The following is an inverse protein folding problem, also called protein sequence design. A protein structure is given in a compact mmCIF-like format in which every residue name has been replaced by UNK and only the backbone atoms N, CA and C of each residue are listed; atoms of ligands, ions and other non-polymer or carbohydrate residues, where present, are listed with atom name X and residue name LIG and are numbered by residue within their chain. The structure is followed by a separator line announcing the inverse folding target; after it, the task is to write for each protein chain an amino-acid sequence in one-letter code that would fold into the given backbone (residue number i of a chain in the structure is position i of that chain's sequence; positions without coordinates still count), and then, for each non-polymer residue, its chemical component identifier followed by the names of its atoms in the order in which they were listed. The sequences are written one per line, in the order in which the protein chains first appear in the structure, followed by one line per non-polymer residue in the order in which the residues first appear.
data_IF_675139954820
#
_entry.id   IF_675139954820
#
_cell.length_a   1.000
_cell.length_b   1.000
_cell.length_c   1.000
_cell.angle_alpha   90.00
_cell.angle_beta   90.00
_cell.angle_gamma   90.00
#
_symmetry.space_group_name_H-M   'P 1'
#
loop_
_entity.id
_entity.type
_entity.pdbx_description
1 polymer ?
#
# COMPACT_ATOMS: atom_id res chain seq x y z
N UNK A 1 -49.78 31.51 60.86
CA UNK A 1 -49.62 30.47 60.00
C UNK A 1 -49.55 30.52 59.01
N UNK A 2 -48.68 30.50 57.94
CA UNK A 2 -48.37 29.59 56.33
C UNK A 2 -46.93 29.74 56.11
N UNK A 3 -46.31 29.04 56.34
CA UNK A 3 -44.80 28.90 56.44
C UNK A 3 -44.72 28.57 54.83
N UNK A 4 -43.43 28.57 54.27
CA UNK A 4 -42.60 27.59 52.94
C UNK A 4 -42.85 28.77 51.55
N UNK A 5 -41.34 29.24 51.61
CA UNK A 5 -39.89 28.49 51.22
C UNK A 5 -39.80 28.18 49.95
N UNK A 6 -39.00 29.23 49.52
CA UNK A 6 -38.29 28.97 48.38
C UNK A 6 -36.92 27.72 47.97
N UNK A 7 -37.57 27.25 46.85
CA UNK A 7 -36.63 25.85 46.48
C UNK A 7 -35.55 26.25 45.03
N UNK A 8 -34.68 26.95 45.64
CA UNK A 8 -33.38 27.14 44.57
C UNK A 8 -33.08 25.10 43.92
N UNK A 9 -33.73 25.33 42.64
CA UNK A 9 -32.95 23.75 42.17
C UNK A 9 -31.86 24.27 41.52
N UNK A 10 -30.72 23.90 42.06
CA UNK A 10 -29.54 23.25 41.59
C UNK A 10 -29.38 22.51 40.68
N UNK A 11 -29.08 22.95 39.34
CA UNK A 11 -28.79 21.80 38.15
C UNK A 11 -27.29 21.40 38.26
N UNK A 12 -27.18 19.94 38.44
CA UNK A 12 -26.30 19.68 38.35
C UNK A 12 -25.16 18.93 37.32
N UNK A 13 -24.01 19.59 37.23
CA UNK A 13 -23.20 19.76 36.35
C UNK A 13 -22.55 18.23 35.78
N UNK A 14 -23.42 17.34 34.89
CA UNK A 14 -23.31 16.25 34.18
C UNK A 14 -22.08 15.90 33.37
N UNK A 15 -21.21 15.63 34.16
CA UNK A 15 -19.95 15.22 33.19
C UNK A 15 -20.27 13.91 32.23
N UNK A 16 -20.13 14.66 30.84
CA UNK A 16 -19.72 13.94 29.49
C UNK A 16 -18.54 13.08 30.06
N UNK A 17 -18.62 11.86 30.03
CA UNK A 17 -17.36 11.10 30.26
C UNK A 17 -17.06 10.65 28.58
N UNK A 18 -16.21 11.19 27.80
CA UNK A 18 -15.09 11.19 26.73
C UNK A 18 -14.69 9.51 26.43
N UNK A 19 -15.57 8.83 25.81
CA UNK A 19 -15.11 7.65 25.43
C UNK A 19 -13.63 8.08 24.63
N UNK A 20 -12.52 8.04 25.10
CA UNK A 20 -11.25 7.23 24.83
C UNK A 20 -11.34 5.96 23.93
N UNK A 21 -11.72 5.78 22.57
CA UNK A 21 -11.38 4.55 22.41
C UNK A 21 -10.83 4.68 20.98
N UNK A 22 -9.46 5.36 21.37
CA UNK A 22 -8.28 5.08 20.09
C UNK A 22 -7.37 4.97 20.60
N UNK A 23 -7.20 3.14 20.74
CA UNK A 23 -5.70 3.08 20.84
C UNK A 23 -4.88 3.57 20.23
N UNK A 24 -3.70 4.28 21.15
CA UNK A 24 -2.50 5.21 20.20
C UNK A 24 -2.04 4.53 19.09
N UNK A 25 -1.87 4.95 18.10
CA UNK A 25 -0.78 4.28 16.84
C UNK A 25 -0.01 3.82 17.12
N UNK A 26 0.26 2.22 16.62
CA UNK A 26 1.85 2.06 16.94
C UNK A 26 2.84 2.29 16.08
N UNK A 27 3.97 3.01 16.33
CA UNK A 27 4.66 3.90 15.47
C UNK A 27 4.87 2.40 14.47
N UNK A 28 4.71 2.78 13.20
CA UNK A 28 5.50 2.04 11.90
C UNK A 28 6.73 1.78 11.92
N UNK A 29 7.51 0.91 11.86
CA UNK A 29 8.98 0.88 11.60
C UNK A 29 9.14 -0.15 10.27
N UNK A 30 10.02 0.14 9.50
CA UNK A 30 10.47 -0.23 7.96
C UNK A 30 11.79 -0.10 8.28
N UNK A 31 12.52 -0.64 7.37
CA UNK A 31 14.05 -1.36 7.37
C UNK A 31 13.87 -1.71 5.93
N UNK A 32 15.01 -1.31 5.17
CA UNK A 32 15.30 -1.27 3.11
C UNK A 32 15.78 -2.97 3.04
N UNK A 33 14.57 -3.93 2.61
CA UNK A 33 14.84 -5.18 2.21
C UNK A 33 15.65 -5.42 0.66
N UNK A 34 14.99 -4.60 -0.31
CA UNK A 34 15.96 -4.97 -1.52
C UNK A 34 15.42 -3.74 -2.30
N UNK A 35 16.09 -3.43 -3.39
CA UNK A 35 15.95 -3.02 -4.96
C UNK A 35 15.61 -4.09 -5.82
N UNK A 36 14.52 -3.49 -6.34
CA UNK A 36 14.07 -4.45 -7.76
C UNK A 36 13.93 -3.94 -9.15
N UNK A 37 14.89 -4.43 -10.01
CA UNK A 37 14.81 -3.94 -11.47
C UNK A 37 14.43 -4.74 -11.96
N UNK A 38 13.28 -4.66 -12.97
CA UNK A 38 12.71 -5.22 -13.66
C UNK A 38 12.82 -4.43 -15.23
N UNK A 39 13.46 -5.70 -16.64
CA UNK A 39 13.39 -5.65 -17.44
C UNK A 39 11.72 -5.44 -18.12
N UNK A 40 11.10 -4.87 -18.90
CA UNK A 40 10.09 -5.11 -19.91
C UNK A 40 10.12 -5.13 -21.22
N UNK A 41 8.94 -5.99 -22.12
CA UNK A 41 8.76 -5.10 -23.46
C UNK A 41 7.72 -4.54 -23.41
N UNK A 42 7.89 -3.83 -24.43
CA UNK A 42 6.96 -3.13 -25.21
C UNK A 42 5.14 -3.51 -24.90
N UNK A 43 4.53 -2.63 -23.50
CA UNK A 43 2.65 -2.98 -23.64
C UNK A 43 2.30 -3.57 -24.39
N UNK A 44 1.56 -4.62 -24.17
CA UNK A 44 0.13 -5.10 -25.00
C UNK A 44 -1.04 -4.86 -24.51
N UNK A 45 -2.02 -4.22 -25.57
CA UNK A 45 -3.00 -3.74 -25.37
C UNK A 45 -4.07 -4.58 -25.36
N UNK A 46 -4.60 -5.37 -23.89
CA UNK A 46 -5.88 -6.10 -23.58
C UNK A 46 -7.39 -5.15 -23.20
N UNK A 47 -7.34 -3.94 -23.71
CA UNK A 47 -8.55 -3.53 -23.71
C UNK A 47 -8.69 -2.42 -22.35
N UNK A 48 -9.06 -2.29 -21.18
CA UNK A 48 -8.98 -1.60 -20.10
C UNK A 48 -7.94 -1.73 -19.47
N UNK A 49 -7.51 -3.28 -19.64
CA UNK A 49 -5.99 -3.66 -19.10
C UNK A 49 -4.69 -3.50 -20.31
N UNK A 50 -3.80 -2.86 -20.52
CA UNK A 50 -2.18 -3.22 -20.70
C UNK A 50 -1.81 -4.57 -19.97
N UNK A 51 -0.57 -5.17 -20.76
CA UNK A 51 0.38 -6.01 -20.30
C UNK A 51 1.24 -5.84 -20.34
N UNK A 52 2.43 -5.45 -19.47
CA UNK A 52 3.89 -4.96 -19.59
C UNK A 52 4.51 -6.30 -19.14
N UNK A 53 4.93 -7.58 -20.06
CA UNK A 53 5.40 -8.36 -20.01
C UNK A 53 7.10 -8.39 -19.56
N UNK A 54 7.03 -9.36 -18.25
CA UNK A 54 8.62 -8.86 -17.75
C UNK A 54 9.34 -10.26 -18.34
N UNK A 55 10.78 -9.35 -19.21
CA UNK A 55 11.85 -10.55 -19.71
C UNK A 55 12.62 -10.85 -18.65
N UNK A 56 13.05 -10.32 -17.57
CA UNK A 56 13.67 -10.64 -16.61
C UNK A 56 13.89 -8.95 -16.08
N UNK A 57 15.16 -9.21 -15.22
CA UNK A 57 15.81 -8.10 -14.48
C UNK A 57 17.02 -8.64 -12.98
N UNK A 58 17.10 -8.04 -12.14
CA UNK A 58 17.66 -8.18 -11.02
C UNK A 58 17.19 -7.55 -9.54
N UNK A 59 17.53 -7.91 -8.69
CA UNK A 59 16.98 -7.63 -6.94
C UNK A 59 18.37 -7.45 -6.43
N UNK A 60 18.57 -6.93 -5.38
CA UNK A 60 19.84 -6.75 -4.33
C UNK A 60 19.06 -5.70 -3.53
N UNK A 61 20.05 -6.44 -2.04
CA UNK A 61 19.79 -5.60 -0.73
C UNK A 61 20.51 -6.35 -0.06
N UNK A 62 20.53 -5.99 1.45
CA UNK A 62 21.74 -6.33 2.56
C UNK A 62 21.64 -7.83 2.39
N UNK A 63 20.50 -8.60 2.41
CA UNK A 63 20.66 -9.74 2.84
C UNK A 63 19.70 -10.66 1.70
N UNK A 64 19.86 -10.27 0.77
CA UNK A 64 19.11 -10.76 -0.78
C UNK A 64 19.51 -10.18 -1.90
N UNK A 65 20.20 -11.41 -2.91
CA UNK A 65 20.54 -11.16 -4.23
C UNK A 65 20.14 -11.94 -5.43
N UNK A 66 19.50 -11.70 -6.26
CA UNK A 66 19.30 -12.39 -7.45
C UNK A 66 19.20 -12.02 -8.85
N UNK A 67 18.24 -12.72 -9.36
CA UNK A 67 17.68 -12.64 -10.75
C UNK A 67 16.00 -12.35 -10.89
N UNK A 68 15.56 -12.30 -12.14
CA UNK A 68 14.29 -12.47 -12.33
C UNK A 68 14.48 -12.57 -13.39
N UNK A 69 13.12 -14.56 -13.58
CA UNK A 69 13.37 -15.30 -14.70
C UNK A 69 11.65 -14.23 -15.39
N UNK A 70 12.40 -14.34 -16.88
CA UNK A 70 10.85 -14.33 -18.12
C UNK A 70 9.73 -14.68 -17.43
N UNK A 71 8.80 -14.46 -17.90
CA UNK A 71 7.36 -15.11 -18.03
C UNK A 71 6.54 -14.27 -16.69
N UNK A 72 6.74 -13.35 -16.35
CA UNK A 72 6.02 -12.64 -15.41
C UNK A 72 5.51 -11.49 -16.04
N UNK A 73 4.46 -10.83 -15.41
CA UNK A 73 4.46 -9.43 -16.41
C UNK A 73 3.43 -8.62 -15.03
N UNK A 74 2.95 -7.20 -15.26
CA UNK A 74 2.35 -6.10 -15.00
C UNK A 74 0.87 -5.87 -15.16
N UNK A 75 -0.12 -6.30 -15.07
CA UNK A 75 -1.84 -6.28 -15.54
C UNK A 75 -2.01 -5.11 -14.97
N UNK A 76 -1.57 -3.38 -15.47
CA UNK A 76 -1.73 -2.03 -15.53
C UNK A 76 -3.30 -1.87 -16.14
N UNK A 77 -4.18 -1.92 -15.30
CA UNK A 77 -5.46 -1.94 -15.69
C UNK A 77 -6.03 -0.02 -15.00
N UNK A 78 -6.96 0.65 -16.22
CA UNK A 78 -6.94 2.05 -16.06
C UNK A 78 -8.08 2.41 -14.98
N UNK A 79 -8.05 2.87 -14.05
CA UNK A 79 -9.11 3.19 -12.78
C UNK A 79 -9.51 4.73 -12.91
N UNK A 80 -10.66 5.01 -12.87
CA UNK A 80 -10.59 6.52 -12.63
C UNK A 80 -9.88 7.53 -12.13
N UNK A 81 -8.74 8.50 -12.60
CA UNK A 81 -7.92 9.03 -11.78
C UNK A 81 -6.50 8.41 -11.17
N UNK A 82 -6.63 6.80 -11.69
CA UNK A 82 -5.47 6.02 -11.69
C UNK A 82 -4.88 4.75 -12.35
N UNK A 83 -3.84 3.95 -12.58
CA UNK A 83 -3.51 2.84 -13.30
C UNK A 83 -3.45 1.98 -11.89
N UNK A 84 -4.14 0.67 -11.73
CA UNK A 84 -3.80 -0.23 -10.78
C UNK A 84 -3.22 -1.17 -11.31
N UNK A 85 -2.32 -1.68 -10.49
CA UNK A 85 -0.86 -2.57 -11.10
C UNK A 85 -1.32 -4.13 -10.42
N UNK A 86 -1.49 -5.04 -10.79
CA UNK A 86 -1.06 -6.42 -10.52
C UNK A 86 0.29 -7.18 -10.76
N UNK A 87 0.99 -7.58 -10.48
CA UNK A 87 2.21 -7.98 -11.06
C UNK A 87 2.57 -9.18 -10.35
N UNK A 88 3.17 -9.97 -11.19
CA UNK A 88 3.38 -11.68 -10.90
C UNK A 88 4.59 -11.92 -11.28
N UNK A 89 5.82 -12.21 -10.77
CA UNK A 89 6.91 -12.65 -10.87
C UNK A 89 7.66 -13.35 -10.63
N UNK A 90 9.07 -14.34 -10.94
CA UNK A 90 9.37 -15.16 -10.55
C UNK A 90 10.93 -15.00 -10.12
N UNK A 91 11.36 -14.74 -8.99
CA UNK A 91 13.20 -14.41 -8.47
C UNK A 91 14.01 -15.98 -8.32
N UNK A 92 14.51 -15.68 -8.52
CA UNK A 92 15.45 -16.92 -8.52
C UNK A 92 17.01 -16.03 -7.56
N UNK A 93 17.00 -16.64 -6.30
CA UNK A 93 18.51 -16.04 -5.62
C UNK A 93 20.06 -16.62 -6.33
N UNK A 94 20.32 -15.73 -5.61
CA UNK A 94 22.19 -16.39 -6.71
C UNK A 94 22.64 -17.49 -6.05
N UNK A 95 21.90 -18.14 -4.18
CA UNK A 95 21.83 -19.55 -4.04
C UNK A 95 21.49 -20.65 -4.81
N UNK A 96 20.11 -20.43 -5.59
CA UNK A 96 19.22 -20.98 -6.36
C UNK A 96 17.84 -21.09 -6.01
N UNK A 97 17.59 -20.51 -4.61
CA UNK A 97 16.48 -20.39 -4.37
C UNK A 97 15.35 -20.10 -5.30
N UNK A 98 14.03 -20.47 -5.78
CA UNK A 98 13.17 -19.68 -6.29
C UNK A 98 11.84 -18.78 -5.50
N UNK A 99 11.74 -17.74 -5.93
CA UNK A 99 10.71 -16.80 -4.77
C UNK A 99 9.62 -16.88 -5.85
N UNK A 100 8.01 -16.97 -5.60
CA UNK A 100 7.46 -16.28 -6.66
C UNK A 100 6.65 -14.98 -5.86
N UNK A 101 7.39 -14.11 -6.25
CA UNK A 101 6.62 -12.73 -5.80
C UNK A 101 5.43 -12.09 -6.70
N UNK A 102 4.57 -11.62 -5.93
CA UNK A 102 3.25 -10.76 -6.09
C UNK A 102 3.20 -9.57 -5.52
N UNK A 103 2.60 -8.55 -6.04
CA UNK A 103 2.36 -7.15 -5.83
C UNK A 103 1.13 -6.17 -6.24
N UNK A 104 0.49 -5.53 -5.63
CA UNK A 104 -0.34 -4.74 -5.88
C UNK A 104 0.09 -3.37 -5.80
N UNK A 105 -0.39 -2.12 -6.94
CA UNK A 105 0.31 -0.71 -6.81
C UNK A 105 -0.75 0.20 -7.17
N UNK A 106 -0.21 1.37 -7.17
CA UNK A 106 -1.14 2.58 -8.24
C UNK A 106 -0.34 3.31 -8.16
N UNK A 107 -0.33 3.62 -9.41
CA UNK A 107 0.36 4.63 -10.18
C UNK A 107 -1.02 5.74 -10.08
N UNK A 108 -0.67 7.20 -10.28
CA UNK A 108 -1.21 8.41 -10.43
C UNK A 108 -0.24 9.46 -11.09
N UNK A 109 -1.10 9.79 -11.83
CA UNK A 109 -0.85 11.45 -12.38
C UNK A 109 -0.86 12.79 -11.40
N UNK A 110 -0.12 13.43 -10.41
CA UNK A 110 0.47 14.59 -10.22
C UNK A 110 0.81 15.77 -10.44
N UNK A 111 0.79 17.15 -9.57
CA UNK A 111 1.52 17.59 -9.80
C UNK A 111 2.93 18.24 -9.90
N UNK A 112 3.44 16.94 -9.13
CA UNK A 112 4.76 17.46 -9.22
C UNK A 112 5.22 15.65 -10.25
N UNK A 113 4.47 15.02 -10.75
CA UNK A 113 5.31 14.12 -11.87
C UNK A 113 4.26 12.77 -11.34
N UNK A 114 4.84 11.56 -11.45
CA UNK A 114 3.85 10.08 -11.55
C UNK A 114 4.48 9.96 -9.74
N UNK A 115 2.83 9.64 -9.65
CA UNK A 115 3.10 9.36 -7.84
C UNK A 115 2.99 7.65 -7.65
N UNK A 116 3.80 6.58 -7.05
CA UNK A 116 3.92 5.92 -7.18
C UNK A 116 3.26 4.84 -5.81
N UNK A 117 3.12 4.04 -5.29
CA UNK A 117 2.69 3.12 -4.32
C UNK A 117 2.06 1.96 -4.60
N UNK A 118 3.16 0.90 -3.88
CA UNK A 118 2.93 -0.41 -3.99
C UNK A 118 1.84 -0.59 -2.56
N UNK A 119 0.68 -1.74 -2.20
CA UNK A 119 -0.14 -2.63 -1.60
C UNK A 119 -0.11 -3.89 -1.44
#
# INVERSE_FOLDING_TARGET
SRICAIALASVSIGFVQTASAQTAANDLESEFFLELLLDVDPQLDAGPTSIAPVTGGTFGGPEIQGTVHPGGADWITQVAGHSSLDVRITLETDDGELIYMSYTGIVSAGAGGLYWRVR
#
